data_IF_296266077377
#
_entry.id   IF_296266077377
#
_cell.length_a   1.000
_cell.length_b   1.000
_cell.length_c   1.000
_cell.angle_alpha   90.00
_cell.angle_beta   90.00
_cell.angle_gamma   90.00
#
_symmetry.space_group_name_H-M   'P 1'
#
loop_
_entity.id
_entity.type
_entity.pdbx_description
1 polymer ?
#
# COMPACT_ATOMS: atom_id res chain seq x y z
N UNK A 1 6.08 -6.00 -14.11
CA UNK A 1 6.78 -4.68 -13.16
C UNK A 1 7.32 -5.43 -11.47
N UNK A 2 8.04 -4.95 -11.50
CA UNK A 2 8.82 -5.13 -10.00
C UNK A 2 7.80 -4.01 -8.84
N UNK A 3 7.35 -4.80 -7.97
CA UNK A 3 6.96 -4.16 -6.85
C UNK A 3 7.94 -2.57 -6.53
N UNK A 4 8.60 -2.65 -6.56
CA UNK A 4 9.83 -1.87 -6.48
C UNK A 4 9.30 -0.10 -7.44
N UNK A 5 9.07 -0.65 -8.22
CA UNK A 5 9.31 0.47 -9.36
C UNK A 5 7.61 0.83 -9.04
N UNK A 6 6.60 0.08 -9.16
CA UNK A 6 5.20 0.57 -8.51
C UNK A 6 5.50 1.48 -7.51
N UNK A 7 6.40 0.82 -6.18
CA UNK A 7 6.65 2.04 -5.17
C UNK A 7 6.69 2.98 -5.56
N UNK A 8 7.90 3.26 -6.30
CA UNK A 8 9.04 4.54 -6.79
C UNK A 8 7.83 5.46 -7.24
N UNK A 9 6.58 5.25 -7.97
CA UNK A 9 5.72 5.78 -8.65
C UNK A 9 4.77 6.50 -7.71
N UNK A 10 4.47 5.40 -6.73
CA UNK A 10 3.57 5.60 -5.53
C UNK A 10 3.88 6.63 -4.73
N UNK A 11 5.25 6.60 -4.26
CA UNK A 11 6.00 7.64 -3.26
C UNK A 11 6.00 9.27 -4.20
N UNK A 12 6.09 8.59 -5.39
CA UNK A 12 6.23 9.76 -6.39
C UNK A 12 5.03 11.36 -6.67
N UNK A 13 4.01 10.31 -6.19
CA UNK A 13 2.87 11.43 -6.04
C UNK A 13 2.04 11.29 -4.57
N UNK A 14 2.92 11.16 -3.82
CA UNK A 14 2.36 11.65 -2.40
C UNK A 14 1.98 12.94 -1.91
N UNK A 15 0.99 13.09 -1.26
CA UNK A 15 0.62 14.42 -1.16
C UNK A 15 2.41 15.52 0.03
N UNK A 16 2.32 16.68 -0.07
CA UNK A 16 3.46 17.41 0.35
C UNK A 16 2.87 17.04 2.04
N UNK A 17 1.93 17.30 2.62
CA UNK A 17 1.51 17.30 4.11
C UNK A 17 2.28 15.52 4.55
N UNK A 18 2.41 14.66 3.85
CA UNK A 18 2.50 13.46 4.23
C UNK A 18 3.58 13.55 5.15
N UNK A 19 3.21 13.19 6.19
CA UNK A 19 4.34 13.12 8.24
C UNK A 19 5.00 11.63 7.76
N UNK A 20 4.38 10.73 7.51
CA UNK A 20 4.34 9.20 7.32
C UNK A 20 4.10 8.17 6.77
N UNK A 21 4.73 6.99 6.21
CA UNK A 21 3.99 6.25 5.41
C UNK A 21 4.68 4.67 5.69
N UNK A 22 3.61 3.98 6.25
CA UNK A 22 3.67 2.50 6.39
C UNK A 22 3.45 1.65 5.29
N UNK A 23 4.43 1.15 5.28
CA UNK A 23 5.24 -0.48 4.39
C UNK A 23 5.25 -1.72 5.05
N UNK A 24 4.94 -2.55 3.80
CA UNK A 24 5.12 -3.54 4.93
C UNK A 24 6.69 -3.97 4.52
N UNK A 25 7.30 -5.45 5.43
CA UNK A 25 8.31 -5.57 5.30
C UNK A 25 9.13 -5.48 3.72
N UNK A 26 8.55 -6.31 3.14
CA UNK A 26 9.19 -6.54 1.46
C UNK A 26 9.63 -5.28 1.24
N UNK A 27 8.89 -3.61 1.23
CA UNK A 27 9.37 -3.10 0.84
C UNK A 27 10.77 -2.01 1.44
N UNK A 28 11.41 -2.55 2.63
CA UNK A 28 12.42 -2.20 3.52
C UNK A 28 13.48 -2.69 2.10
N UNK A 29 14.12 -1.32 1.93
CA UNK A 29 15.37 -0.68 1.49
C UNK A 29 15.92 0.79 1.79
N UNK A 30 17.27 0.94 1.05
CA UNK A 30 17.92 1.86 1.65
C UNK A 30 17.20 2.80 0.61
N UNK A 31 17.01 3.19 -0.43
CA UNK A 31 16.99 3.55 -1.30
C UNK A 31 15.09 4.59 -1.08
N UNK A 32 14.12 3.27 -0.84
CA UNK A 32 12.67 3.80 -0.30
C UNK A 32 13.02 4.50 1.10
N UNK A 33 13.89 4.48 1.85
CA UNK A 33 14.11 5.10 3.05
C UNK A 33 14.98 6.26 3.28
N UNK A 34 15.64 6.07 2.07
CA UNK A 34 16.05 7.83 1.89
C UNK A 34 15.56 8.41 0.71
N UNK A 35 14.68 8.03 -0.06
CA UNK A 35 13.57 8.70 -0.98
C UNK A 35 12.57 9.59 0.17
N UNK A 36 12.31 8.65 1.11
CA UNK A 36 11.12 9.30 2.53
C UNK A 36 11.74 10.02 3.14
N UNK A 37 13.01 9.94 3.63
CA UNK A 37 14.12 11.06 4.48
C UNK A 37 14.42 12.30 3.51
N UNK A 38 14.63 12.13 2.61
CA UNK A 38 14.84 13.77 1.58
C UNK A 38 13.83 14.13 1.40
N UNK A 39 12.57 13.59 1.55
CA UNK A 39 11.34 14.85 1.57
C UNK A 39 10.79 15.09 3.29
N UNK A 40 11.45 14.81 3.98
CA UNK A 40 10.91 14.90 5.68
C UNK A 40 9.97 13.89 5.55
N UNK A 41 9.66 12.54 5.43
CA UNK A 41 8.80 11.76 5.66
C UNK A 41 9.49 10.66 6.20
N UNK A 42 8.45 10.22 7.45
CA UNK A 42 9.04 8.90 8.44
C UNK A 42 8.56 7.77 7.66
N UNK A 43 9.60 6.71 7.91
CA UNK A 43 9.37 5.46 7.04
C UNK A 43 8.59 4.40 8.42
N UNK A 44 7.62 3.83 8.56
CA UNK A 44 7.16 3.42 9.30
C UNK A 44 6.71 1.66 8.57
N UNK A 45 8.58 1.43 8.31
CA UNK A 45 8.48 0.01 7.35
C UNK A 45 9.29 -0.84 8.64
N UNK A 46 8.82 -2.16 8.81
CA UNK A 46 9.51 -2.97 9.84
C UNK A 46 10.92 -3.77 8.80
N UNK A 47 11.79 -3.59 9.82
CA UNK A 47 13.35 -3.67 8.66
C UNK A 47 12.84 -5.38 8.12
N UNK A 48 13.47 -5.44 7.22
CA UNK A 48 14.00 -6.91 7.01
C UNK A 48 14.66 -7.88 8.03
N UNK A 49 14.86 -9.30 8.23
CA UNK A 49 14.86 -10.15 9.07
C UNK A 49 16.74 -10.07 8.90
N UNK A 50 17.45 -9.91 7.79
CA UNK A 50 19.08 -10.04 7.10
C UNK A 50 19.43 -8.87 7.06
N UNK A 51 18.78 -7.66 7.96
CA UNK A 51 19.33 -6.45 7.66
C UNK A 51 20.39 -6.03 9.02
N UNK A 52 21.32 -5.91 8.68
CA UNK A 52 22.33 -5.44 9.70
C UNK A 52 22.37 -4.50 10.86
N UNK A 53 22.13 -3.35 10.41
CA UNK A 53 21.31 -2.00 11.04
C UNK A 53 19.50 -1.82 11.02
N UNK A 54 18.76 -1.98 11.77
CA UNK A 54 17.36 -2.29 12.08
C UNK A 54 16.68 -0.95 12.21
N UNK A 55 16.16 -0.60 11.65
CA UNK A 55 15.73 1.17 12.05
C UNK A 55 14.74 0.76 12.68
N UNK A 56 14.04 1.77 14.14
CA UNK A 56 13.38 2.14 14.83
C UNK A 56 11.94 1.97 14.01
N UNK A 57 11.02 1.88 14.24
CA UNK A 57 9.54 1.63 13.80
C UNK A 57 8.39 1.73 14.72
N UNK A 58 7.52 2.29 14.72
CA UNK A 58 6.61 2.57 15.95
C UNK A 58 5.51 1.27 15.22
N UNK A 59 5.82 0.37 15.90
CA UNK A 59 4.69 -1.01 16.00
C UNK A 59 3.64 -0.88 15.82
N UNK A 60 3.13 0.40 17.00
CA UNK A 60 1.17 0.66 17.13
C UNK A 60 0.63 1.59 16.10
N UNK A 61 1.50 1.68 15.28
CA UNK A 61 1.13 2.35 13.82
C UNK A 61 1.35 1.57 12.49
N UNK A 62 2.59 0.95 12.73
CA UNK A 62 2.56 -0.26 11.75
C UNK A 62 1.20 -1.12 11.90
N UNK A 63 0.46 -1.25 12.88
CA UNK A 63 -0.38 -2.57 13.12
C UNK A 63 -2.03 -1.71 12.16
N UNK A 64 -2.05 -0.76 12.02
CA UNK A 64 -2.63 0.19 11.09
C UNK A 64 -3.20 -0.37 9.73
N UNK A 65 -1.96 -1.07 9.32
CA UNK A 65 -1.97 -1.78 7.78
C UNK A 65 -2.94 -2.68 7.67
N UNK A 66 -3.41 -3.49 8.87
CA UNK A 66 -4.84 -4.49 8.97
C UNK A 66 -5.88 -3.61 8.36
N UNK A 67 -6.02 -2.42 8.18
CA UNK A 67 -6.95 -1.21 7.91
C UNK A 67 -7.00 -1.65 6.38
N UNK A 68 -6.01 -1.32 5.75
CA UNK A 68 -6.19 -1.62 4.41
C UNK A 68 -5.70 -3.32 3.84
N UNK A 69 -5.61 -3.67 4.32
CA UNK A 69 -5.69 -5.45 4.22
C UNK A 69 -7.02 -6.04 4.42
N UNK A 70 -8.06 -5.17 5.51
CA UNK A 70 -9.67 -5.33 5.44
C UNK A 70 -9.95 -5.03 4.48
N UNK A 71 -9.62 -3.72 3.80
CA UNK A 71 -10.36 -3.21 2.54
C UNK A 71 -9.58 -4.13 1.44
N UNK A 72 -8.69 -4.14 1.12
CA UNK A 72 -8.54 -5.31 -0.13
C UNK A 72 -9.25 -6.64 0.26
N UNK A 73 -9.40 -7.56 1.32
CA UNK A 73 -9.66 -8.48 1.55
C UNK A 73 -11.73 -8.41 1.22
N UNK A 74 -12.21 -7.57 1.77
CA UNK A 74 -13.54 -6.90 1.32
C UNK A 74 -13.89 -6.98 -0.43
N UNK A 75 -13.07 -5.99 -0.71
CA UNK A 75 -12.86 -6.12 -2.44
C UNK A 75 -12.61 -7.57 -3.12
N UNK A 76 -12.18 -7.99 -2.34
CA UNK A 76 -11.66 -8.99 -3.07
C UNK A 76 -13.09 -10.32 -2.28
N UNK A 77 -13.79 -10.51 -2.15
CA UNK A 77 -15.17 -10.96 -1.57
C UNK A 77 -15.96 -11.18 -3.24
N UNK A 78 -15.52 -10.22 -4.11
CA UNK A 78 -16.06 -10.13 -5.19
C UNK A 78 -15.25 -11.18 -6.37
N UNK A 79 -15.97 -11.90 -6.62
CA UNK A 79 -14.66 -13.05 -7.20
C UNK A 79 -14.26 -12.84 -8.84
N UNK A 80 -14.80 -11.45 -9.07
CA UNK A 80 -14.65 -10.65 -10.59
C UNK A 80 -12.84 -10.11 -10.17
N UNK A 81 -13.02 -9.42 -9.07
CA UNK A 81 -11.80 -8.46 -8.94
C UNK A 81 -10.65 -9.70 -8.16
N UNK A 82 -11.51 -10.75 -7.52
CA UNK A 82 -10.30 -11.13 -6.78
C UNK A 82 -9.47 -12.16 -7.85
N UNK A 83 -10.11 -12.65 -8.93
CA UNK A 83 -9.67 -13.48 -9.72
C UNK A 83 -8.97 -12.48 -11.31
N UNK A 84 -9.10 -11.68 -11.01
CA UNK A 84 -8.84 -10.27 -12.18
C UNK A 84 -9.78 -11.24 -13.99
N UNK A 85 -10.41 -11.49 -13.55
CA UNK A 85 -11.57 -12.13 -14.92
C UNK A 85 -11.35 -11.12 -16.06
N UNK A 86 -11.12 -9.75 -15.37
CA UNK A 86 -11.17 -9.19 -17.32
C UNK A 86 -9.56 -9.28 -17.64
N UNK A 87 -9.44 -9.31 -18.84
CA UNK A 87 -7.85 -8.82 -19.60
C UNK A 87 -7.84 -7.46 -19.77
N UNK A 88 -8.84 -6.41 -19.96
CA UNK A 88 -8.78 -4.99 -20.27
C UNK A 88 -8.90 -4.49 -18.84
N UNK A 89 -7.50 -3.41 -18.91
CA UNK A 89 -7.19 -2.74 -17.47
C UNK A 89 -8.74 -1.88 -17.16
N UNK A 90 -9.43 -1.29 -18.44
CA UNK A 90 -10.22 -0.28 -17.73
C UNK A 90 -11.74 -1.20 -17.16
N UNK A 91 -11.87 -2.47 -17.84
CA UNK A 91 -12.99 -2.93 -17.55
C UNK A 91 -12.64 -3.30 -15.82
N UNK A 92 -11.40 -4.05 -16.29
CA UNK A 92 -10.91 -4.50 -14.23
C UNK A 92 -11.12 -3.32 -13.06
N UNK A 93 -10.48 -2.24 -13.89
CA UNK A 93 -10.63 -0.76 -12.73
C UNK A 93 -12.30 -0.51 -12.85
N UNK A 94 -13.29 -0.20 -13.71
CA UNK A 94 -14.45 -0.47 -13.34
C UNK A 94 -15.41 -1.08 -12.60
N UNK A 95 -14.72 -2.65 -12.62
CA UNK A 95 -15.32 -3.71 -11.42
C UNK A 95 -14.71 -3.52 -10.09
N UNK A 96 -13.68 -2.47 -9.94
CA UNK A 96 -12.94 -2.18 -8.62
C UNK A 96 -13.75 -1.15 -8.26
N UNK A 97 -14.11 0.21 -8.92
CA UNK A 97 -14.74 1.28 -8.31
C UNK A 97 -16.68 0.38 -8.13
N UNK A 98 -16.86 -0.13 -9.35
CA UNK A 98 -18.30 -0.67 -8.43
C UNK A 98 -18.38 -1.43 -7.23
N UNK A 99 -17.67 -2.21 -7.17
CA UNK A 99 -17.35 -3.01 -5.93
C UNK A 99 -17.09 -2.24 -4.72
N UNK A 100 -16.13 -0.69 -4.58
CA UNK A 100 -15.87 0.06 -3.73
C UNK A 100 -16.87 1.00 -3.38
N UNK A 101 -17.79 1.16 -4.83
CA UNK A 101 -19.08 1.98 -4.12
C UNK A 101 -20.24 1.18 -3.64
N UNK A 102 -20.24 0.60 -3.70
CA UNK A 102 -21.20 -0.90 -2.93
C UNK A 102 -20.52 -1.62 -1.21
N UNK A 103 -19.37 -1.83 -1.04
CA UNK A 103 -18.41 -1.87 0.26
C UNK A 103 -18.66 -0.49 0.92
N UNK A 104 -18.19 0.31 0.70
CA UNK A 104 -17.81 1.81 1.13
C UNK A 104 -18.56 2.61 1.20
N UNK A 105 -19.82 2.91 0.17
CA UNK A 105 -20.46 3.87 -0.17
C UNK A 105 -21.67 3.46 0.49
N UNK A 106 -22.10 2.67 -0.76
CA UNK A 106 -23.88 2.04 -0.47
C UNK A 106 -23.90 1.30 1.09
N UNK A 107 -24.61 2.01 2.02
CA UNK A 107 -24.57 1.63 3.23
C UNK A 107 -25.87 1.06 3.07
N UNK A 108 -25.98 -0.48 2.96
CA UNK A 108 -27.25 -1.41 4.26
C UNK A 108 -26.90 -1.86 5.00
#
# INVERSE_FOLDING_TARGET
MSDFKGADLLLSDLPDKTEEVIGDRGYDSNKIRLSLADRNITACIPPKKNRKSKPPYDWHLYKKRHLIENMFAKLKDWRRVATRYDRCTHTFMSAIHIAASFIFWLKE
#
